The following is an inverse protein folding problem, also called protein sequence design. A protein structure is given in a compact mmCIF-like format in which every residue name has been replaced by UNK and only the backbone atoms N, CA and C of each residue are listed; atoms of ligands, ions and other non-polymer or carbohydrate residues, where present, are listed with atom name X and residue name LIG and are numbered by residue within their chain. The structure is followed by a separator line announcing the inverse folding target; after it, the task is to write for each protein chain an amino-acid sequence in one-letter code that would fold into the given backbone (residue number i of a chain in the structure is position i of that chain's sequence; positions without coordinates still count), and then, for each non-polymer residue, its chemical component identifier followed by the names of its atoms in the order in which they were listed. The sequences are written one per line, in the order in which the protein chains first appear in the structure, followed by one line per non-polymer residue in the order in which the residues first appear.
data_IF_418414963541
#
_entry.id   IF_418414963541
#
_cell.length_a   1.000
_cell.length_b   1.000
_cell.length_c   1.000
_cell.angle_alpha   90.00
_cell.angle_beta   90.00
_cell.angle_gamma   90.00
#
_symmetry.space_group_name_H-M   'P 1'
#
loop_
_entity.id
_entity.type
_entity.pdbx_description
1 polymer ?
#
# COMPACT_ATOMS: atom_id res chain seq x y z
N UNK A 1 4.09 1.96 -22.14
CA UNK A 1 4.06 3.67 -21.29
C UNK A 1 3.79 3.82 -19.93
N UNK A 2 4.35 4.91 -18.83
CA UNK A 2 3.48 5.23 -17.91
C UNK A 2 2.29 5.34 -17.64
N UNK A 3 1.75 5.67 -18.69
CA UNK A 3 0.10 5.84 -18.53
C UNK A 3 -0.06 4.38 -18.00
N UNK A 4 0.16 3.04 -18.74
CA UNK A 4 0.15 1.71 -19.01
C UNK A 4 0.54 1.37 -17.47
N UNK A 5 1.66 1.52 -16.97
CA UNK A 5 1.98 1.20 -15.78
C UNK A 5 1.14 1.82 -14.55
N UNK A 6 0.92 3.09 -14.42
CA UNK A 6 -0.24 3.57 -13.91
C UNK A 6 -1.58 3.09 -13.30
N UNK A 7 -2.28 2.50 -14.88
CA UNK A 7 -3.41 1.75 -14.91
C UNK A 7 -3.46 0.70 -13.95
N UNK A 8 -1.89 -0.34 -14.11
CA UNK A 8 -1.78 -1.44 -13.66
C UNK A 8 -1.51 -1.54 -12.54
N UNK A 9 -1.17 -0.44 -11.75
CA UNK A 9 -1.00 -0.20 -10.07
C UNK A 9 -2.01 0.12 -9.81
N UNK A 10 -2.94 0.57 -10.56
CA UNK A 10 -3.97 1.26 -9.45
C UNK A 10 -4.89 0.00 -8.72
N UNK A 11 -5.06 -1.22 -9.99
CA UNK A 11 -5.88 -2.37 -9.64
C UNK A 11 -4.88 -3.02 -9.19
N UNK A 12 -3.43 -2.48 -9.14
CA UNK A 12 -2.46 -3.73 -8.40
C UNK A 12 -2.81 -4.26 -6.57
N UNK A 13 -2.73 -5.31 -6.36
CA UNK A 13 -3.53 -5.47 -4.90
C UNK A 13 -2.45 -6.36 -4.07
N UNK A 14 -1.17 -6.74 -4.89
CA UNK A 14 -0.41 -7.41 -3.77
C UNK A 14 1.08 -6.60 -4.44
N UNK A 15 1.69 -5.74 -4.31
CA UNK A 15 2.63 -4.83 -4.52
C UNK A 15 2.81 -3.99 -3.76
N UNK A 16 3.56 -3.82 -3.21
CA UNK A 16 3.89 -3.11 -1.23
C UNK A 16 5.18 -2.03 -1.46
N UNK A 17 6.19 -2.72 -2.61
CA UNK A 17 7.08 -1.79 -2.62
C UNK A 17 7.19 -1.75 -4.46
N UNK A 18 8.04 -0.49 -5.03
CA UNK A 18 8.24 -0.25 -6.30
C UNK A 18 9.71 0.56 -6.27
N UNK A 19 10.57 0.33 -7.17
CA UNK A 19 11.67 1.45 -7.60
C UNK A 19 11.51 1.68 -9.43
N UNK A 20 11.52 3.17 -9.35
CA UNK A 20 12.06 3.17 -10.49
C UNK A 20 12.81 4.42 -10.60
N UNK A 21 13.60 4.50 -9.73
CA UNK A 21 14.77 5.70 -9.75
C UNK A 21 15.58 5.23 -11.04
N UNK A 22 16.77 6.31 -11.12
CA UNK A 22 17.55 6.13 -12.15
C UNK A 22 16.63 6.13 -13.73
N UNK A 23 15.15 6.19 -13.84
CA UNK A 23 14.44 6.43 -14.81
C UNK A 23 14.48 8.05 -15.27
N UNK A 24 14.34 8.43 -16.50
CA UNK A 24 14.12 9.77 -16.93
C UNK A 24 12.26 9.75 -17.00
N UNK A 25 11.79 10.62 -16.32
CA UNK A 25 10.62 11.07 -16.60
C UNK A 25 10.70 12.53 -16.95
N UNK A 26 9.10 12.36 -17.85
CA UNK A 26 8.51 13.87 -18.22
C UNK A 26 7.81 14.41 -17.26
N UNK A 27 7.31 15.42 -17.20
CA UNK A 27 6.39 16.23 -16.35
C UNK A 27 5.08 15.64 -16.10
N UNK A 28 4.60 14.93 -17.05
CA UNK A 28 3.10 14.09 -17.45
C UNK A 28 3.59 12.87 -17.08
N UNK A 29 4.49 12.20 -16.65
CA UNK A 29 4.16 10.65 -15.93
C UNK A 29 4.28 10.97 -14.33
N UNK A 30 4.33 11.96 -14.08
CA UNK A 30 4.67 12.47 -12.39
C UNK A 30 2.97 12.35 -12.21
N UNK A 31 2.73 13.43 -12.89
CA UNK A 31 1.09 13.81 -12.69
C UNK A 31 0.72 11.74 -12.31
N UNK A 32 0.64 11.22 -13.43
CA UNK A 32 0.00 10.16 -13.93
C UNK A 32 0.35 8.97 -12.63
N UNK A 33 1.47 9.23 -11.89
CA UNK A 33 1.81 8.38 -10.41
C UNK A 33 1.13 8.97 -9.27
N UNK A 34 1.02 10.44 -8.92
CA UNK A 34 0.19 10.86 -8.50
C UNK A 34 -1.37 10.38 -8.34
N UNK A 35 -1.82 10.12 -9.68
CA UNK A 35 -3.34 9.82 -9.70
C UNK A 35 -3.62 8.59 -9.49
N UNK A 36 -2.15 7.91 -9.40
CA UNK A 36 -2.36 6.29 -9.31
C UNK A 36 -2.29 5.58 -8.11
N UNK A 37 -1.10 6.68 -6.82
CA UNK A 37 -0.80 6.86 -5.78
C UNK A 37 -2.63 7.35 -5.19
N UNK A 38 -3.45 8.45 -5.34
CA UNK A 38 -4.05 8.11 -4.86
C UNK A 38 -5.57 7.25 -4.74
N UNK A 39 -5.66 6.22 -5.80
CA UNK A 39 -5.92 5.26 -5.55
C UNK A 39 -5.63 3.86 -5.33
N UNK A 40 -4.44 3.74 -5.12
CA UNK A 40 -3.75 2.62 -4.85
C UNK A 40 -3.88 2.69 -3.13
N UNK A 41 -4.36 1.38 -2.69
CA UNK A 41 -3.96 1.69 -1.06
C UNK A 41 -3.08 0.43 -0.75
N UNK A 42 -2.37 -0.15 -1.61
CA UNK A 42 -1.77 -1.65 -0.97
C UNK A 42 0.23 -1.23 -1.23
N UNK A 43 0.40 -0.30 -2.22
CA UNK A 43 1.76 -0.07 -2.28
C UNK A 43 2.12 1.23 -0.98
N UNK A 44 3.28 0.54 -0.30
CA UNK A 44 3.64 1.25 1.03
C UNK A 44 5.52 2.16 0.63
N UNK A 45 5.83 1.80 -0.60
CA UNK A 45 6.89 2.18 -0.72
C UNK A 45 6.92 2.91 -1.99
N UNK A 46 7.69 3.84 -2.82
CA UNK A 46 7.96 4.14 -4.33
C UNK A 46 9.09 4.88 -4.18
N UNK A 47 9.91 4.57 -5.03
CA UNK A 47 11.24 5.44 -5.06
C UNK A 47 11.31 6.00 -6.61
N UNK A 48 11.15 6.90 -6.56
CA UNK A 48 11.25 7.36 -7.63
C UNK A 48 12.39 9.07 -7.86
N UNK A 49 13.25 9.21 -8.75
CA UNK A 49 13.48 10.43 -8.81
C UNK A 49 13.00 11.43 -9.15
N UNK A 50 12.82 12.82 -8.44
CA UNK A 50 11.99 13.59 -8.31
C UNK A 50 12.65 14.70 -8.42
N UNK A 51 12.96 15.34 -9.39
CA UNK A 51 13.14 16.66 -10.14
C UNK A 51 13.20 18.10 -9.16
N UNK A 52 14.17 18.13 -8.62
CA UNK A 52 14.26 19.30 -7.88
C UNK A 52 14.05 20.90 -7.95
N UNK A 53 14.03 21.17 -9.62
CA UNK A 53 13.51 22.32 -9.94
C UNK A 53 12.08 22.46 -10.38
N UNK A 54 11.09 21.23 -10.43
CA UNK A 54 9.88 21.57 -10.81
C UNK A 54 9.40 21.64 -10.14
N UNK A 55 8.43 22.89 -9.23
CA UNK A 55 7.50 22.97 -8.94
C UNK A 55 6.14 22.24 -8.88
N UNK A 56 5.78 21.40 -10.46
CA UNK A 56 4.61 20.37 -10.30
C UNK A 56 4.98 19.15 -9.65
N UNK A 57 6.44 18.66 -10.08
CA UNK A 57 6.73 17.98 -9.50
C UNK A 57 6.97 17.49 -7.86
N UNK A 58 6.82 18.75 -7.60
CA UNK A 58 7.26 18.71 -5.95
C UNK A 58 5.83 18.70 -5.58
N UNK A 59 5.03 19.28 -5.99
CA UNK A 59 3.14 18.74 -5.99
C UNK A 59 3.27 17.35 -5.43
N UNK A 60 3.51 17.03 -7.01
CA UNK A 60 2.74 15.44 -6.82
C UNK A 60 4.17 14.64 -6.17
N UNK A 61 5.09 14.52 -6.12
CA UNK A 61 5.75 14.34 -5.11
C UNK A 61 5.00 14.26 -3.46
N UNK A 62 4.16 15.39 -2.96
CA UNK A 62 3.62 15.55 -2.08
C UNK A 62 2.95 14.39 -2.12
N UNK A 63 1.97 14.19 -2.83
CA UNK A 63 0.52 13.65 -2.81
C UNK A 63 0.98 12.11 -2.49
N UNK A 64 2.00 11.52 -3.32
CA UNK A 64 2.62 10.50 -3.70
C UNK A 64 2.99 10.15 -2.31
N UNK A 65 4.12 10.80 -1.59
CA UNK A 65 4.61 10.52 -0.03
C UNK A 65 3.31 10.66 0.88
N UNK A 66 2.85 11.75 0.91
CA UNK A 66 1.48 11.62 1.78
C UNK A 66 0.08 10.23 1.53
N UNK A 67 -0.07 10.14 0.46
CA UNK A 67 -1.07 8.50 0.38
C UNK A 67 0.02 7.14 0.87
N UNK A 68 1.78 7.26 0.67
CA UNK A 68 1.81 5.86 0.95
C UNK A 68 2.25 6.06 2.79
N UNK A 69 2.28 7.71 2.97
CA UNK A 69 2.03 7.46 4.55
C UNK A 69 0.74 7.07 5.00
N UNK A 70 -0.16 7.31 4.62
CA UNK A 70 -1.63 7.19 4.87
C UNK A 70 -1.90 5.26 4.72
N UNK A 71 -1.66 4.84 3.99
CA UNK A 71 -1.65 3.28 3.48
C UNK A 71 -0.57 2.55 4.24
N UNK A 72 0.30 3.43 5.13
CA UNK A 72 1.31 2.56 5.48
C UNK A 72 0.61 2.43 7.47
N UNK A 73 0.23 3.89 7.74
CA UNK A 73 -0.72 4.13 8.55
C UNK A 73 -2.30 3.17 8.81
N UNK A 74 -2.75 3.02 7.51
CA UNK A 74 -4.08 2.27 7.89
C UNK A 74 -3.12 0.93 8.20
N UNK A 75 -2.17 0.11 7.37
CA UNK A 75 -1.68 -0.93 7.05
C UNK A 75 -1.51 -1.29 8.81
N UNK A 76 -0.83 -0.35 9.38
CA UNK A 76 -0.59 -0.52 11.14
C UNK A 76 -1.02 0.01 12.32
N UNK A 77 -2.36 0.14 11.94
CA UNK A 77 -3.34 0.19 12.95
C UNK A 77 -3.89 -0.29 12.83
N UNK A 78 -4.87 -0.56 11.82
CA UNK A 78 -6.07 -1.39 11.36
C UNK A 78 -5.83 -2.86 11.50
N UNK A 79 -4.00 -3.27 10.86
CA UNK A 79 -4.17 -4.96 11.16
C UNK A 79 -4.17 -5.26 12.35
N UNK A 80 -2.79 -4.50 13.46
CA UNK A 80 -2.72 -4.98 15.00
C UNK A 80 -4.41 -4.82 15.82
N UNK A 81 -5.28 -3.58 15.81
CA UNK A 81 -6.11 -3.09 16.10
C UNK A 81 -7.17 -4.40 15.87
N UNK A 82 -7.77 -4.52 14.69
CA UNK A 82 -8.20 -6.00 14.19
C UNK A 82 -7.81 -7.00 15.13
N UNK A 83 -6.70 -7.70 15.13
CA UNK A 83 -6.07 -8.37 16.21
C UNK A 83 -6.44 -8.01 17.05
N UNK A 84 -6.08 -7.38 18.26
CA UNK A 84 -6.41 -6.62 19.43
C UNK A 84 -8.06 -6.68 20.03
N UNK A 85 -8.80 -7.05 18.89
CA UNK A 85 -10.16 -6.90 19.03
C UNK A 85 -10.69 -8.04 20.21
N UNK A 86 -11.06 -7.86 20.80
CA UNK A 86 -12.31 -9.35 22.03
C UNK A 86 -12.67 -10.51 21.15
N UNK A 87 -13.43 -9.55 19.95
CA UNK A 87 -14.20 -10.18 18.72
C UNK A 87 -13.60 -11.05 18.46
N UNK A 88 -12.27 -10.62 18.12
CA UNK A 88 -11.23 -11.61 16.76
C UNK A 88 -10.64 -12.61 17.55
N UNK A 89 -9.93 -12.29 18.74
CA UNK A 89 -9.21 -13.04 19.65
C UNK A 89 -10.28 -14.25 20.01
N UNK A 90 -11.06 -14.08 20.79
CA UNK A 90 -12.57 -15.16 20.87
C UNK A 90 -12.86 -15.75 19.83
N UNK A 91 -12.87 -15.30 18.69
CA UNK A 91 -12.98 -16.36 17.35
C UNK A 91 -12.07 -17.47 17.20
N UNK A 92 -10.71 -16.79 16.79
CA UNK A 92 -9.32 -17.38 17.25
C UNK A 92 -9.79 -18.52 18.15
N UNK A 93 -9.38 -18.32 19.49
CA UNK A 93 -9.49 -20.06 20.72
C UNK A 93 -10.59 -20.13 20.61
N UNK A 94 -11.62 -19.67 19.83
CA UNK A 94 -12.55 -20.70 19.30
C UNK A 94 -12.45 -21.74 18.92
N UNK A 95 -11.82 -21.30 17.67
CA UNK A 95 -11.32 -21.87 16.44
C UNK A 95 -10.22 -23.30 16.86
N UNK A 96 -9.37 -22.71 17.50
CA UNK A 96 -8.10 -23.24 18.24
C UNK A 96 -8.96 -24.35 19.20
N UNK A 97 -9.73 -24.22 20.01
CA UNK A 97 -10.15 -25.12 21.17
C UNK A 97 -11.16 -26.36 20.29
N UNK A 98 -12.10 -25.50 19.40
CA UNK A 98 -12.67 -27.28 18.28
C UNK A 98 -11.75 -27.52 17.62
N UNK A 99 -10.21 -27.15 17.56
CA UNK A 99 -9.84 -28.25 16.47
C UNK A 99 -8.92 -29.16 17.47
N UNK A 100 -8.24 -28.48 18.60
CA UNK A 100 -7.56 -29.32 19.85
C UNK A 100 -9.11 -30.61 20.36
N UNK A 101 -10.05 -30.20 20.36
CA UNK A 101 -11.29 -31.25 20.45
C UNK A 101 -11.36 -32.09 19.73
N UNK A 102 -11.30 -31.93 18.14
CA UNK A 102 -11.05 -32.82 17.00
C UNK A 102 -10.05 -33.71 17.10
N UNK A 103 -8.83 -33.15 17.39
CA UNK A 103 -7.64 -33.67 17.20
C UNK A 103 -7.72 -34.94 18.48
N UNK A 104 -8.19 -34.26 19.43
CA UNK A 104 -8.03 -35.49 20.72
C UNK A 104 -9.25 -36.92 20.83
N UNK A 105 -10.17 -36.26 19.83
CA UNK A 105 -11.16 -37.66 19.54
C UNK A 105 -10.85 -38.66 18.47
N UNK A 106 -9.11 -38.64 17.79
CA UNK A 106 -9.14 -39.52 16.79
C UNK A 106 -7.70 -40.11 17.22
#
# INVERSE_FOLDING_TARGET
GWKALAEGLKINRALTSMDISGIIFKDNNFEELAKMAEVNTTLLSLNVDWPSGSSRASEHRKIVEQKLRDNAVLRSVTVPMLLSSSVFLQGAEILKEMKEIIVGYL
#
